data_IF_944097399142
#
_entry.id   IF_944097399142
#
_cell.length_a   1.000
_cell.length_b   1.000
_cell.length_c   1.000
_cell.angle_alpha   90.00
_cell.angle_beta   90.00
_cell.angle_gamma   90.00
#
_symmetry.space_group_name_H-M   'P 1'
#
loop_
_entity.id
_entity.type
_entity.pdbx_description
1 polymer ?
#
# COMPACT_ATOMS: atom_id res chain seq x y z
N UNK A 1 -25.05 -14.03 -0.16
CA UNK A 1 -25.06 -12.54 -0.43
C UNK A 1 -24.29 -12.61 -1.93
N UNK A 2 -25.94 -12.63 -3.03
CA UNK A 2 -25.31 -12.52 -4.47
C UNK A 2 -24.03 -11.64 -4.83
N UNK A 3 -23.28 -11.86 -5.99
CA UNK A 3 -22.32 -11.32 -6.04
C UNK A 3 -22.52 -9.87 -6.77
N UNK A 4 -23.96 -10.31 -7.58
CA UNK A 4 -23.85 -8.80 -7.73
C UNK A 4 -24.31 -7.50 -6.80
N UNK A 5 -24.56 -7.90 -5.37
CA UNK A 5 -24.80 -6.69 -4.60
C UNK A 5 -23.23 -6.56 -4.00
N UNK A 6 -22.50 -7.35 -4.04
CA UNK A 6 -21.02 -7.29 -3.65
C UNK A 6 -20.19 -6.17 -4.77
N UNK A 7 -20.96 -6.18 -5.73
CA UNK A 7 -19.68 -5.26 -6.92
C UNK A 7 -20.66 -3.79 -6.60
N UNK A 8 -22.31 -4.20 -6.47
CA UNK A 8 -22.72 -2.69 -6.27
C UNK A 8 -21.80 -1.99 -4.99
N UNK A 9 -21.44 -2.55 -3.90
CA UNK A 9 -20.76 -1.27 -2.70
C UNK A 9 -19.42 -0.44 -3.69
N UNK A 10 -19.20 -0.96 -4.44
CA UNK A 10 -18.28 -0.01 -5.03
C UNK A 10 -18.62 0.72 -6.25
N UNK A 11 -19.80 0.66 -6.50
CA UNK A 11 -20.52 1.93 -7.06
C UNK A 11 -19.93 3.11 -7.35
N UNK A 12 -19.57 3.67 -8.41
CA UNK A 12 -19.06 5.08 -8.96
C UNK A 12 -17.60 5.60 -7.70
N UNK A 13 -16.74 4.07 -7.18
CA UNK A 13 -16.02 4.52 -6.38
C UNK A 13 -14.39 3.45 -7.06
N UNK A 14 -14.95 2.46 -7.36
CA UNK A 14 -13.97 1.78 -7.89
C UNK A 14 -14.41 0.95 -8.85
N UNK A 15 -13.16 0.84 -9.67
CA UNK A 15 -13.65 -0.67 -11.21
C UNK A 15 -13.71 -2.03 -10.58
N UNK A 16 -14.14 -2.87 -10.80
CA UNK A 16 -14.40 -4.12 -9.92
C UNK A 16 -13.71 -4.89 -10.70
N UNK A 17 -12.56 -5.83 -10.54
CA UNK A 17 -11.93 -7.18 -11.11
C UNK A 17 -12.27 -8.40 -10.20
N UNK A 18 -13.50 -9.16 -10.71
CA UNK A 18 -13.87 -10.36 -9.88
C UNK A 18 -13.13 -11.56 -11.05
N UNK A 19 -12.31 -12.15 -9.73
CA UNK A 19 -12.00 -13.91 -10.74
C UNK A 19 -13.28 -14.86 -9.73
N UNK A 20 -13.68 -15.30 -10.93
CA UNK A 20 -14.45 -16.30 -10.30
C UNK A 20 -13.75 -17.68 -10.72
N UNK A 21 -13.83 -18.77 -9.48
CA UNK A 21 -13.30 -19.94 -9.54
C UNK A 21 -14.47 -20.77 -8.36
N UNK A 22 -14.09 -22.13 -8.90
CA UNK A 22 -14.53 -23.16 -8.36
C UNK A 22 -14.35 -23.70 -6.97
N UNK A 23 -12.89 -23.36 -6.95
CA UNK A 23 -11.63 -23.65 -6.17
C UNK A 23 -10.55 -22.79 -5.91
N UNK A 24 -10.59 -22.52 -4.40
CA UNK A 24 -9.14 -21.67 -4.26
C UNK A 24 -8.08 -22.80 -4.76
N UNK A 25 -7.61 -24.03 -4.55
CA UNK A 25 -6.59 -24.88 -4.60
C UNK A 25 -6.48 -24.63 -6.33
N UNK A 26 -7.23 -24.05 -7.04
CA UNK A 26 -6.85 -23.94 -8.91
C UNK A 26 -5.73 -23.31 -8.80
N UNK A 27 -4.47 -23.83 -9.46
CA UNK A 27 -3.48 -22.89 -10.03
C UNK A 27 -3.52 -21.94 -10.47
N UNK A 28 -4.48 -21.80 -11.76
CA UNK A 28 -5.12 -20.68 -12.40
C UNK A 28 -5.27 -19.61 -11.28
N UNK A 29 -6.62 -19.84 -10.72
CA UNK A 29 -7.09 -18.52 -9.85
C UNK A 29 -5.53 -18.47 -8.91
N UNK A 30 -4.60 -19.05 -8.17
CA UNK A 30 -3.47 -18.79 -7.21
C UNK A 30 -2.29 -18.17 -8.03
N UNK A 31 -2.42 -18.07 -9.48
CA UNK A 31 -1.27 -17.59 -9.93
C UNK A 31 -2.18 -15.87 -10.36
N UNK A 32 -3.15 -15.86 -10.51
CA UNK A 32 -3.90 -14.59 -10.90
C UNK A 32 -3.63 -13.71 -9.50
N UNK A 33 -4.38 -14.41 -8.48
CA UNK A 33 -4.71 -13.75 -7.55
C UNK A 33 -2.84 -13.42 -7.10
N UNK A 34 -1.71 -13.75 -6.91
CA UNK A 34 -0.48 -13.78 -6.92
C UNK A 34 -0.22 -12.56 -8.14
N UNK A 35 -0.57 -12.58 -9.13
CA UNK A 35 -0.60 -11.22 -9.95
C UNK A 35 -1.15 -10.17 -9.75
N UNK A 36 -2.25 -10.47 -9.28
CA UNK A 36 -2.88 -9.02 -8.43
C UNK A 36 -2.21 -8.60 -7.69
N UNK A 37 -2.05 -9.40 -6.32
CA UNK A 37 -1.11 -8.52 -5.08
C UNK A 37 0.16 -8.07 -5.75
N UNK A 38 1.25 -8.52 -6.34
CA UNK A 38 2.29 -8.39 -6.71
C UNK A 38 2.57 -6.91 -7.79
N UNK A 39 1.28 -6.39 -7.82
CA UNK A 39 0.84 -5.58 -8.92
C UNK A 39 -0.19 -4.35 -8.05
N UNK A 40 -0.50 -4.50 -6.80
CA UNK A 40 -1.98 -4.29 -6.52
C UNK A 40 -1.65 -2.17 -6.35
N UNK A 41 -0.26 -2.16 -6.57
CA UNK A 41 -0.57 -0.43 -6.27
C UNK A 41 -0.93 -0.21 -7.86
N UNK A 42 -0.30 -0.63 -9.06
CA UNK A 42 -0.57 -0.20 -10.28
C UNK A 42 -2.14 -0.59 -10.40
N UNK A 43 -2.98 -1.31 -9.94
CA UNK A 43 -4.52 -1.89 -10.06
C UNK A 43 -4.88 -0.64 -9.72
N UNK A 44 -4.53 -0.09 -8.18
CA UNK A 44 -5.05 0.77 -7.22
C UNK A 44 -5.05 2.38 -7.88
N UNK A 45 -3.96 2.22 -8.73
CA UNK A 45 -3.77 3.47 -9.38
C UNK A 45 -5.05 4.25 -10.77
N UNK A 46 -5.80 2.79 -10.69
CA UNK A 46 -6.32 3.13 -11.71
C UNK A 46 -7.56 2.49 -10.99
N UNK A 47 -7.91 2.75 -9.62
CA UNK A 47 -9.14 2.56 -9.21
C UNK A 47 -9.31 1.08 -8.93
N UNK A 48 -8.87 0.18 -9.21
CA UNK A 48 -9.52 -1.16 -9.98
C UNK A 48 -9.38 -2.09 -8.29
N UNK A 49 -10.81 -2.59 -7.57
CA UNK A 49 -10.25 -3.62 -6.88
C UNK A 49 -10.61 -5.02 -7.49
N UNK A 50 -9.83 -6.10 -5.92
CA UNK A 50 -9.94 -7.34 -6.62
C UNK A 50 -11.34 -7.94 -5.67
N UNK A 51 -12.35 -8.75 -6.36
CA UNK A 51 -13.20 -9.78 -5.68
C UNK A 51 -12.93 -10.94 -6.52
N UNK A 52 -13.47 -11.68 -5.21
CA UNK A 52 -13.41 -13.30 -5.47
C UNK A 52 -14.60 -13.65 -5.42
N UNK A 53 -15.25 -14.85 -6.27
CA UNK A 53 -16.32 -15.38 -6.37
C UNK A 53 -16.21 -16.95 -6.35
N UNK A 54 -16.74 -17.21 -5.19
CA UNK A 54 -16.59 -19.15 -5.56
C UNK A 54 -17.91 -19.35 -6.43
N UNK A 55 -17.55 -19.60 -7.73
CA UNK A 55 -18.56 -20.65 -7.99
C UNK A 55 -19.56 -21.71 -7.24
N UNK A 56 -21.12 -22.08 -7.14
CA UNK A 56 -21.14 -23.38 -6.58
C UNK A 56 -21.71 -24.49 -7.76
N UNK A 57 -20.73 -24.33 -8.87
CA UNK A 57 -21.10 -25.04 -9.87
C UNK A 57 -19.37 -25.96 -9.79
N UNK A 58 -19.70 -27.45 -9.08
CA UNK A 58 -18.13 -28.10 -8.84
C UNK A 58 -18.53 -28.70 -10.14
N UNK A 59 -17.69 -28.47 -11.18
CA UNK A 59 -17.63 -29.12 -12.45
C UNK A 59 -16.22 -29.61 -12.70
N UNK A 60 -15.45 -30.85 -12.98
CA UNK A 60 -13.64 -31.06 -13.20
C UNK A 60 -13.35 -30.20 -14.48
N UNK A 61 -14.40 -29.93 -14.93
CA UNK A 61 -14.22 -28.69 -16.15
C UNK A 61 -13.97 -27.24 -16.00
N UNK A 62 -14.55 -27.13 -14.88
CA UNK A 62 -14.52 -25.30 -14.51
C UNK A 62 -13.38 -24.69 -14.72
N UNK A 63 -13.10 -24.02 -15.75
CA UNK A 63 -12.09 -23.15 -16.24
C UNK A 63 -12.28 -21.68 -15.54
N UNK A 64 -11.31 -21.25 -14.27
CA UNK A 64 -11.74 -20.03 -13.84
C UNK A 64 -11.25 -19.04 -15.06
N UNK A 65 -12.40 -17.37 -14.55
CA UNK A 65 -12.07 -16.32 -15.51
C UNK A 65 -12.01 -15.48 -14.33
N UNK A 66 -12.00 -14.14 -15.38
CA UNK A 66 -12.07 -12.95 -14.77
C UNK A 66 -13.22 -11.90 -15.67
N UNK A 67 -14.04 -11.42 -14.42
CA UNK A 67 -14.71 -10.33 -15.22
C UNK A 67 -14.51 -8.80 -14.44
N UNK A 68 -14.33 -7.55 -15.85
CA UNK A 68 -13.85 -6.02 -15.25
C UNK A 68 -15.59 -5.61 -15.41
N UNK A 69 -15.53 -5.05 -14.50
CA UNK A 69 -16.69 -4.29 -14.11
C UNK A 69 -16.40 -2.69 -14.00
N UNK A 70 -17.31 -1.47 -15.07
CA UNK A 70 -16.78 -0.78 -14.61
C UNK A 70 -17.41 -0.24 -13.33
N UNK A 71 -17.25 1.17 -13.60
CA UNK A 71 -17.67 2.23 -12.15
C UNK A 71 -19.28 1.78 -11.95
N UNK A 72 -19.68 2.25 -12.89
CA UNK A 72 -21.36 1.54 -13.05
C UNK A 72 -22.18 0.38 -12.67
N UNK A 73 -20.83 -0.81 -11.98
CA UNK A 73 -21.34 -1.92 -11.86
C UNK A 73 -21.59 -2.80 -13.01
N UNK A 74 -21.50 -2.11 -14.42
CA UNK A 74 -21.98 -3.33 -15.13
C UNK A 74 -20.49 -4.05 -15.64
N UNK A 75 -20.72 -5.61 -16.08
CA UNK A 75 -19.64 -6.01 -17.20
C UNK A 75 -19.16 -5.26 -18.36
N UNK A 76 -18.36 -4.86 -18.23
CA UNK A 76 -17.18 -4.24 -19.48
C UNK A 76 -16.45 -5.52 -20.44
N UNK A 77 -15.65 -6.51 -19.91
CA UNK A 77 -15.02 -7.21 -20.68
C UNK A 77 -14.79 -8.53 -19.90
N UNK A 78 -14.94 -9.97 -20.05
CA UNK A 78 -14.13 -11.43 -19.46
C UNK A 78 -13.02 -11.79 -19.95
N UNK A 79 -11.95 -12.31 -19.35
CA UNK A 79 -11.12 -12.70 -19.38
C UNK A 79 -10.63 -13.87 -19.31
N UNK A 80 -9.56 -14.97 -19.64
CA UNK A 80 -9.33 -15.90 -19.50
C UNK A 80 -8.32 -16.21 -18.77
N UNK A 81 -6.95 -15.33 -18.91
CA UNK A 81 -5.78 -15.13 -18.58
C UNK A 81 -5.76 -13.62 -17.88
N UNK A 82 -4.86 -13.48 -16.55
CA UNK A 82 -4.47 -12.11 -16.33
C UNK A 82 -3.09 -11.31 -16.88
N UNK A 83 -3.37 -10.79 -18.02
CA UNK A 83 -2.72 -10.06 -18.87
C UNK A 83 -2.95 -8.50 -18.18
N UNK A 84 -2.01 -7.99 -17.16
CA UNK A 84 -1.70 -6.76 -16.79
C UNK A 84 -2.70 -5.38 -17.80
N UNK A 85 -1.24 -5.57 -18.70
CA UNK A 85 -1.14 -4.29 -19.81
C UNK A 85 -2.45 -4.78 -20.57
N UNK A 86 -2.62 -5.61 -20.85
CA UNK A 86 -4.34 -5.50 -21.70
C UNK A 86 -5.57 -4.91 -20.39
N UNK A 87 -5.44 -5.84 -19.75
CA UNK A 87 -6.91 -5.21 -18.41
C UNK A 87 -6.24 -3.52 -18.31
N UNK A 88 -5.28 -2.98 -17.97
CA UNK A 88 -5.19 -1.71 -18.08
C UNK A 88 -4.99 -1.00 -19.33
N UNK A 89 -4.74 -1.56 -20.48
CA UNK A 89 -5.44 -0.40 -21.34
C UNK A 89 -6.51 -0.38 -21.73
N UNK A 90 -7.70 -1.89 -21.61
CA UNK A 90 -9.07 -1.56 -21.69
C UNK A 90 -9.45 -0.90 -20.75
N UNK A 91 -9.10 -0.02 -19.73
CA UNK A 91 -9.34 0.74 -17.71
C UNK A 91 -9.50 1.83 -18.53
N UNK A 92 -8.29 1.97 -19.57
CA UNK A 92 -7.83 3.41 -19.95
C UNK A 92 -8.41 3.74 -20.83
N UNK A 93 -8.96 3.19 -21.67
CA UNK A 93 -10.05 3.00 -22.99
C UNK A 93 -11.88 3.97 -22.22
N UNK A 94 -11.73 3.27 -21.11
CA UNK A 94 -13.14 3.64 -20.42
C UNK A 94 -13.64 4.87 -19.72
N UNK A 95 -14.60 5.22 -20.14
CA UNK A 95 -15.18 6.95 -19.77
C UNK A 95 -14.77 6.77 -18.40
N UNK A 96 -14.63 8.16 -17.42
CA UNK A 96 -14.01 8.06 -16.31
C UNK A 96 -15.78 8.61 -16.03
N UNK A 97 -16.72 8.70 -16.08
CA UNK A 97 -18.37 9.06 -15.99
C UNK A 97 -18.02 10.52 -14.91
N UNK A 98 -19.40 11.00 -15.68
CA UNK A 98 -19.35 12.43 -14.78
C UNK A 98 -19.33 12.87 -13.10
N UNK A 99 -19.89 11.84 -12.89
CA UNK A 99 -19.98 11.96 -11.33
C UNK A 99 -19.46 10.62 -10.45
N UNK A 100 -18.22 10.27 -10.97
CA UNK A 100 -17.61 9.16 -10.07
C UNK A 100 -16.29 10.40 -9.33
N UNK A 101 -16.46 9.78 -7.95
CA UNK A 101 -15.98 9.81 -6.75
C UNK A 101 -14.65 8.47 -6.61
N UNK A 102 -13.66 8.62 -7.00
CA UNK A 102 -12.36 7.30 -7.17
C UNK A 102 -11.94 7.36 -5.83
N UNK A 103 -12.37 6.42 -4.83
CA UNK A 103 -11.46 5.78 -3.78
C UNK A 103 -10.29 5.73 -3.50
N UNK A 104 -9.72 6.25 -2.75
CA UNK A 104 -8.68 6.37 -2.41
C UNK A 104 -8.13 4.84 -1.63
N UNK A 105 -7.56 3.89 -1.96
CA UNK A 105 -6.94 2.93 -1.61
C UNK A 105 -5.62 2.59 -1.03
N UNK A 106 -4.65 3.80 -1.44
CA UNK A 106 -3.16 3.83 -1.06
C UNK A 106 -2.54 4.30 0.39
N UNK A 107 -3.56 4.94 0.92
CA UNK A 107 -3.22 5.72 2.08
C UNK A 107 -3.34 4.26 3.17
N UNK A 108 -4.08 3.00 2.89
CA UNK A 108 -4.47 1.81 3.71
C UNK A 108 -3.66 0.97 3.26
N UNK A 109 -2.89 0.69 2.34
CA UNK A 109 -2.36 -0.53 1.74
C UNK A 109 -0.71 -0.26 1.69
N UNK A 110 -0.37 -1.28 2.31
CA UNK A 110 1.36 -1.44 2.31
C UNK A 110 1.84 -2.20 1.43
N UNK A 111 2.06 -1.40 0.03
CA UNK A 111 2.30 -2.72 -1.00
C UNK A 111 3.84 -3.44 -0.86
N UNK A 112 4.50 -2.42 0.20
CA UNK A 112 5.90 -3.16 0.26
C UNK A 112 6.13 -4.51 1.60
N UNK A 113 4.98 -4.94 2.05
CA UNK A 113 5.50 -5.43 3.43
C UNK A 113 6.51 -6.07 3.75
N UNK A 114 7.53 -6.54 2.51
CA UNK A 114 8.53 -7.45 2.55
C UNK A 114 8.94 -6.54 3.47
N UNK A 115 9.04 -5.62 2.92
CA UNK A 115 10.43 -4.95 3.57
C UNK A 115 10.39 -3.43 4.86
N UNK A 116 9.09 -3.74 5.45
CA UNK A 116 8.13 -2.43 5.63
C UNK A 116 8.92 -3.20 7.02
N UNK A 117 9.59 -2.12 8.21
CA UNK A 117 10.16 -2.15 9.00
C UNK A 117 8.73 -1.78 10.27
N UNK A 118 8.83 -3.20 10.78
CA UNK A 118 7.50 -3.39 12.10
C UNK A 118 8.48 -2.94 12.98
N UNK A 119 7.31 -2.50 14.27
CA UNK A 119 7.54 -2.26 15.61
C UNK A 119 8.22 -0.95 15.89
N UNK A 120 7.81 -0.17 15.24
CA UNK A 120 8.19 1.50 15.13
C UNK A 120 6.88 2.04 16.20
N UNK A 121 7.93 3.18 16.78
CA UNK A 121 6.81 3.76 17.74
C UNK A 121 7.10 5.03 18.28
N UNK A 122 6.58 5.94 19.03
CA UNK A 122 6.64 6.95 20.10
C UNK A 122 6.28 7.17 21.34
N UNK A 123 5.91 6.33 22.15
CA UNK A 123 5.10 5.84 23.03
C UNK A 123 6.09 6.56 24.28
N UNK A 124 6.91 6.40 24.17
CA UNK A 124 8.23 6.68 25.45
C UNK A 124 9.31 7.03 25.00
N UNK A 125 10.37 6.97 25.35
CA UNK A 125 11.96 7.34 25.69
C UNK A 125 12.51 5.99 24.79
N UNK A 126 11.79 5.11 25.89
CA UNK A 126 12.56 3.65 25.49
C UNK A 126 12.37 2.92 24.07
N UNK A 127 10.72 3.45 23.78
CA UNK A 127 10.34 3.25 22.27
C UNK A 127 10.88 3.91 21.29
N UNK A 128 11.37 4.77 21.58
CA UNK A 128 12.11 5.96 20.58
C UNK A 128 13.57 5.14 20.17
N UNK A 129 14.19 5.14 21.53
CA UNK A 129 15.23 4.34 21.29
C UNK A 129 15.41 3.22 20.28
N UNK A 130 14.08 2.13 20.75
CA UNK A 130 14.26 0.86 19.81
C UNK A 130 13.67 0.94 17.95
N UNK A 131 13.07 2.24 18.34
CA UNK A 131 12.75 2.51 16.98
C UNK A 131 14.23 3.43 15.76
N UNK A 132 14.94 3.95 16.71
CA UNK A 132 16.25 4.45 16.64
C UNK A 132 16.72 3.31 15.91
N UNK A 133 17.17 2.03 16.67
CA UNK A 133 17.58 0.93 16.58
C UNK A 133 17.34 0.22 15.72
N UNK A 134 15.76 -0.21 15.13
CA UNK A 134 15.51 -0.42 14.03
C UNK A 134 16.06 0.30 12.60
N UNK A 135 16.03 1.45 12.91
CA UNK A 135 15.96 1.89 10.95
C UNK A 135 17.58 2.43 10.98
N UNK A 136 18.52 2.05 12.15
CA UNK A 136 19.71 2.14 11.78
C UNK A 136 20.75 2.23 10.41
N UNK A 137 20.25 1.09 10.23
CA UNK A 137 20.74 0.34 8.69
C UNK A 137 20.34 0.96 7.66
N UNK A 138 19.02 1.76 7.86
CA UNK A 138 18.53 2.17 6.77
C UNK A 138 19.23 3.18 5.48
N UNK A 139 18.92 3.55 4.70
CA UNK A 139 19.12 4.97 4.10
C UNK A 139 19.19 6.05 4.98
N UNK A 140 20.31 7.18 5.14
CA UNK A 140 19.61 8.58 5.83
C UNK A 140 18.57 8.60 5.20
N UNK A 141 18.21 9.24 4.57
CA UNK A 141 16.60 9.88 4.48
C UNK A 141 16.03 8.91 4.79
N UNK A 142 15.41 7.52 4.85
CA UNK A 142 15.03 6.81 4.92
C UNK A 142 14.82 7.18 6.48
N UNK A 143 15.67 7.19 7.51
CA UNK A 143 15.30 7.58 8.73
C UNK A 143 15.28 8.86 9.27
N UNK A 144 15.57 9.45 8.57
CA UNK A 144 14.95 11.15 8.67
C UNK A 144 13.49 10.65 8.35
N UNK A 145 13.02 10.51 7.62
CA UNK A 145 11.64 10.29 7.51
C UNK A 145 10.52 9.56 7.93
N UNK A 146 11.01 8.47 8.54
CA UNK A 146 10.65 7.77 9.84
C UNK A 146 10.60 8.88 11.33
N UNK A 147 12.09 9.17 11.73
CA UNK A 147 12.02 9.81 12.36
C UNK A 147 11.16 11.07 12.50
N UNK A 148 11.21 12.02 11.68
CA UNK A 148 10.49 12.99 11.34
C UNK A 148 8.55 13.02 11.06
N UNK A 149 8.38 11.93 10.99
CA UNK A 149 6.86 10.99 10.93
C UNK A 149 6.42 10.52 12.81
N UNK A 150 7.54 10.28 13.22
CA UNK A 150 6.97 9.86 14.16
C UNK A 150 6.97 10.87 15.91
N UNK A 151 7.72 12.12 15.19
CA UNK A 151 7.90 12.95 15.77
C UNK A 151 6.40 14.14 15.85
N UNK A 152 6.09 13.69 14.59
CA UNK A 152 4.54 14.99 14.08
C UNK A 152 3.43 13.86 14.69
N UNK A 153 3.57 12.79 14.69
CA UNK A 153 2.81 11.88 15.42
C UNK A 153 2.60 11.93 16.62
N UNK A 154 3.65 12.18 17.57
CA UNK A 154 3.90 12.12 19.37
C UNK A 154 3.41 13.75 19.60
N UNK A 155 3.97 14.78 18.62
CA UNK A 155 3.47 16.29 18.78
C UNK A 155 1.94 16.58 18.36
N UNK A 156 1.48 15.64 17.99
CA UNK A 156 -0.28 16.25 17.31
C UNK A 156 -1.22 15.01 18.01
N UNK A 157 -0.19 13.99 18.74
CA UNK A 157 -1.58 12.75 19.29
C UNK A 157 -2.41 13.39 20.43
N UNK A 158 -3.51 13.03 19.98
CA UNK A 158 -4.89 13.78 21.30
C UNK A 158 -4.85 14.01 22.39
N UNK A 159 -4.04 12.60 23.31
CA UNK A 159 -3.83 12.88 24.14
C UNK A 159 -2.23 12.56 24.66
N UNK A 160 -1.38 13.57 24.22
CA UNK A 160 -0.08 13.53 24.75
C UNK A 160 0.35 13.55 25.80
N UNK A 161 1.11 12.72 26.40
CA UNK A 161 1.46 12.23 27.73
C UNK A 161 3.30 12.73 27.68
N UNK A 162 3.71 13.14 29.04
CA UNK A 162 5.11 13.17 29.07
C UNK A 162 5.99 12.17 28.36
N UNK A 163 5.62 11.25 28.54
CA UNK A 163 6.21 10.11 28.22
C UNK A 163 6.71 10.13 26.22
N UNK A 164 5.27 10.68 25.96
CA UNK A 164 5.67 10.94 24.10
C UNK A 164 6.60 12.52 24.15
N UNK A 165 6.46 13.26 24.92
CA UNK A 165 7.44 14.41 24.79
C UNK A 165 9.02 13.80 24.75
N UNK A 166 9.09 12.75 26.05
CA UNK A 166 10.24 12.27 26.17
C UNK A 166 10.76 11.43 25.05
N UNK A 167 9.95 10.48 24.49
CA UNK A 167 10.04 10.45 22.76
C UNK A 167 10.64 11.26 21.96
N UNK A 168 10.27 12.50 22.04
CA UNK A 168 10.59 13.29 21.23
C UNK A 168 11.82 13.82 21.17
N UNK A 169 12.26 14.18 22.74
CA UNK A 169 13.59 14.64 22.90
C UNK A 169 14.71 13.76 22.10
N UNK A 170 14.41 12.32 22.72
CA UNK A 170 15.28 11.27 21.98
C UNK A 170 15.17 11.38 20.76
N UNK A 171 14.25 11.75 19.62
CA UNK A 171 14.37 11.69 18.53
C UNK A 171 14.91 13.20 17.81
N UNK A 172 15.03 14.04 18.65
CA UNK A 172 15.53 15.44 17.85
C UNK A 172 17.02 15.42 18.37
N UNK A 173 17.47 15.02 19.56
CA UNK A 173 19.13 14.88 19.72
C UNK A 173 19.16 13.54 18.67
N UNK A 174 18.74 12.79 17.84
CA UNK A 174 18.93 11.67 16.98
C UNK A 174 19.28 12.45 15.89
N UNK A 175 18.48 13.49 15.43
CA UNK A 175 18.59 14.21 14.14
C UNK A 175 19.46 14.81 14.49
N UNK A 176 19.66 15.82 15.66
CA UNK A 176 20.84 16.42 15.26
C UNK A 176 22.07 15.74 15.43
N UNK A 177 22.15 14.82 16.11
CA UNK A 177 23.39 14.01 15.78
C UNK A 177 23.99 14.09 14.18
N UNK A 178 23.24 13.46 12.76
CA UNK A 178 23.05 13.91 11.55
C UNK A 178 23.60 15.31 11.13
N UNK A 179 23.21 16.42 11.75
CA UNK A 179 23.18 17.54 11.59
C UNK A 179 25.33 18.09 11.67
N UNK A 180 25.33 17.11 12.76
CA UNK A 180 27.12 17.63 13.41
C UNK A 180 27.65 16.91 12.74
N UNK A 181 27.58 15.57 12.04
CA UNK A 181 28.43 14.68 11.20
C UNK A 181 28.87 15.42 9.94
N UNK A 182 27.85 16.22 9.55
CA UNK A 182 28.04 17.28 8.26
C UNK A 182 28.83 18.59 8.41
N UNK A 183 29.43 19.02 9.28
CA UNK A 183 30.00 20.29 9.58
C UNK A 183 31.14 19.66 9.97
N UNK A 184 31.70 18.37 10.26
CA UNK A 184 33.43 17.91 10.28
C UNK A 184 33.85 17.75 9.01
N UNK A 185 33.35 17.09 7.96
CA UNK A 185 33.56 16.58 6.97
C UNK A 185 33.93 17.97 5.79
N UNK A 186 33.43 19.07 6.04
CA UNK A 186 33.68 20.38 5.67
C UNK A 186 34.91 21.12 6.04
N UNK A 187 35.49 20.76 6.89
CA UNK A 187 36.81 21.52 7.79
C UNK A 187 38.38 20.53 7.35
N UNK A 188 37.98 19.46 6.30
CA UNK A 188 39.52 18.99 5.81
C UNK A 188 40.04 19.40 4.72
N UNK A 189 39.23 20.54 3.60
CA UNK A 189 39.62 20.62 2.36
C UNK A 189 40.22 22.23 2.50
N UNK A 190 40.78 22.71 3.22
CA UNK A 190 41.49 24.11 3.26
C UNK A 190 42.33 23.76 4.35
N UNK A 191 43.41 23.19 3.55
CA UNK A 191 44.88 23.24 4.50
C UNK A 191 45.74 22.36 3.42
N UNK A 192 46.42 22.88 2.46
CA UNK A 192 47.56 22.74 1.51
C UNK A 192 48.05 24.00 0.74
N UNK A 193 48.55 25.02 1.09
CA UNK A 193 49.10 25.95 0.67
C UNK A 193 50.58 25.28 -0.24
#
# INVERSE_FOLDING_TARGET
MELQNRIKKYHNRFRVLVITTSDYKNKKYSEWKKIYTDNQKLFHKYYIKLLINKSSEYHTSFVPFIELYGFDSTLKKKYFTMNISKIIKDVESMPMGSHIKPGNQSLFVDYNPKTTVHGLGYKDAQKAKETISLIRDKPIMYQKQVINTMIGRAENHPNQTTNMKNAIIVFKEYLNNFLLTKTTTKKTHKKHT
#
